data_IF_980735656024
#
_entry.id   IF_980735656024
#
_cell.length_a   1.000
_cell.length_b   1.000
_cell.length_c   1.000
_cell.angle_alpha   90.00
_cell.angle_beta   90.00
_cell.angle_gamma   90.00
#
_symmetry.space_group_name_H-M   'P 1'
#
loop_
_entity.id
_entity.type
_entity.pdbx_description
1 polymer ?
#
# COMPACT_ATOMS: atom_id res chain seq x y z
N UNK A 1 9.47 -14.28 13.27
CA UNK A 1 8.71 -13.33 12.31
C UNK A 1 8.31 -11.66 12.84
N UNK A 2 8.49 -10.87 11.73
CA UNK A 2 8.32 -9.75 12.12
C UNK A 2 6.66 -9.21 11.38
N UNK A 3 6.30 -9.84 10.88
CA UNK A 3 5.00 -9.47 9.74
C UNK A 3 3.85 -11.10 10.34
N UNK A 4 2.68 -10.10 10.51
CA UNK A 4 1.29 -11.39 10.22
C UNK A 4 1.26 -11.93 9.12
N UNK A 5 0.75 -13.78 9.45
CA UNK A 5 0.84 -14.64 8.07
C UNK A 5 0.06 -14.06 6.88
N UNK A 6 -1.33 -13.43 7.31
CA UNK A 6 -1.83 -12.97 6.60
C UNK A 6 -1.68 -12.13 5.15
N UNK A 7 -0.47 -11.41 5.68
CA UNK A 7 0.10 -9.92 4.81
C UNK A 7 1.21 -10.90 3.32
N UNK A 8 -0.02 -10.62 2.41
CA UNK A 8 0.43 -11.30 1.53
C UNK A 8 1.67 -10.10 0.54
N UNK A 9 2.43 -10.39 0.69
CA UNK A 9 3.82 -9.90 -0.38
C UNK A 9 3.96 -9.56 -1.79
N UNK A 10 3.68 -8.85 -2.46
CA UNK A 10 3.25 -8.86 -4.12
C UNK A 10 4.54 -8.07 -4.38
N UNK A 11 4.90 -9.20 -5.54
CA UNK A 11 6.50 -8.23 -6.58
C UNK A 11 5.89 -8.67 -8.10
N UNK A 12 7.34 -8.55 -9.02
CA UNK A 12 6.90 -8.84 -10.17
C UNK A 12 8.26 -8.15 -11.20
N UNK A 13 8.33 -7.69 -12.54
CA UNK A 13 9.26 -7.29 -13.44
C UNK A 13 8.73 -5.35 -13.23
N UNK A 14 10.11 -4.70 -13.68
CA UNK A 14 9.68 -3.34 -13.55
C UNK A 14 8.71 -2.52 -14.07
N UNK A 15 8.22 -3.48 -15.01
CA UNK A 15 7.51 -2.70 -15.87
C UNK A 15 6.12 -2.74 -15.35
N UNK A 16 5.61 -3.77 -14.41
CA UNK A 16 4.35 -3.75 -13.49
C UNK A 16 4.88 -2.79 -12.39
N UNK A 17 5.66 -2.70 -11.91
CA UNK A 17 5.88 -1.74 -10.47
C UNK A 17 5.76 -1.29 -10.87
N UNK A 18 6.07 -0.43 -12.21
CA UNK A 18 6.13 1.30 -12.71
C UNK A 18 4.87 1.30 -12.83
N UNK A 19 3.91 0.39 -13.27
CA UNK A 19 2.41 0.62 -13.86
C UNK A 19 1.38 0.62 -12.58
N UNK A 20 1.87 -0.22 -11.30
CA UNK A 20 1.36 0.17 -10.12
C UNK A 20 1.16 1.06 -9.39
N UNK A 21 2.49 1.53 -9.43
CA UNK A 21 3.02 3.11 -8.94
C UNK A 21 2.45 4.02 -9.33
N UNK A 22 2.07 4.25 -11.15
CA UNK A 22 1.29 5.05 -11.78
C UNK A 22 0.01 5.07 -11.06
N UNK A 23 -0.94 3.75 -11.07
CA UNK A 23 -2.28 3.45 -10.81
C UNK A 23 -2.59 4.80 -9.42
N UNK A 24 -1.64 4.44 -8.63
CA UNK A 24 -1.87 4.73 -7.41
C UNK A 24 -1.08 6.05 -6.73
N UNK A 25 -0.74 6.29 -7.78
CA UNK A 25 0.26 7.75 -7.79
C UNK A 25 1.10 7.79 -6.87
N UNK A 26 1.81 6.59 -6.27
CA UNK A 26 2.99 6.18 -5.65
C UNK A 26 4.14 6.49 -5.90
N UNK A 27 5.24 7.69 -5.24
CA UNK A 27 6.16 7.53 -5.75
C UNK A 27 7.05 7.07 -5.57
N UNK A 28 8.24 6.33 -5.56
CA UNK A 28 9.48 5.82 -5.46
C UNK A 28 10.71 6.35 -6.08
N UNK A 29 11.82 6.03 -5.44
CA UNK A 29 13.06 6.83 -5.90
C UNK A 29 14.31 6.00 -5.32
N UNK A 30 15.35 5.40 -6.07
CA UNK A 30 16.63 4.46 -6.35
C UNK A 30 17.10 5.70 -5.04
N UNK A 31 17.76 5.68 -4.41
CA UNK A 31 18.97 6.62 -3.77
C UNK A 31 20.04 5.56 -3.52
N UNK A 32 21.02 6.20 -3.97
CA UNK A 32 22.63 5.74 -4.18
C UNK A 32 23.33 6.66 -3.60
N UNK A 33 23.96 6.14 -2.28
CA UNK A 33 24.83 7.10 -1.51
C UNK A 33 26.16 6.88 -1.80
N UNK A 34 26.77 7.65 -2.45
CA UNK A 34 28.35 7.78 -2.99
C UNK A 34 29.29 7.28 -2.69
N UNK A 35 29.57 7.42 -0.96
CA UNK A 35 30.24 7.10 -0.09
C UNK A 35 29.90 5.61 0.44
N UNK A 36 28.53 5.42 0.20
CA UNK A 36 28.05 3.11 0.54
C UNK A 36 28.78 2.46 -0.22
N UNK A 37 29.16 1.19 -0.18
CA UNK A 37 29.36 0.30 -1.04
C UNK A 37 28.83 0.35 -2.74
N UNK A 38 29.36 -0.09 -3.82
CA UNK A 38 28.54 0.21 -5.01
C UNK A 38 27.57 -0.47 -5.32
N UNK A 39 27.02 -1.39 -4.49
CA UNK A 39 25.66 -2.32 -4.82
C UNK A 39 25.03 -2.08 -3.60
N UNK A 40 25.03 -0.86 -2.43
CA UNK A 40 23.98 -0.53 -1.38
C UNK A 40 23.20 0.15 -2.15
N UNK A 41 21.97 0.82 -2.08
CA UNK A 41 20.94 1.41 -2.33
C UNK A 41 20.05 1.63 -1.11
N UNK A 42 19.67 2.33 -0.76
CA UNK A 42 17.69 2.81 -0.44
C UNK A 42 16.89 3.37 -1.08
N UNK A 43 15.52 3.31 -0.90
CA UNK A 43 14.83 3.49 -1.74
C UNK A 43 13.97 4.30 -1.07
N UNK A 44 13.45 5.52 -1.45
CA UNK A 44 12.55 6.29 -0.79
C UNK A 44 11.39 6.29 -1.75
N UNK A 45 10.50 5.83 -0.66
CA UNK A 45 9.13 5.60 -1.45
C UNK A 45 7.94 6.41 -0.96
N UNK A 46 6.85 6.58 -1.36
CA UNK A 46 5.69 6.74 -0.64
C UNK A 46 4.86 6.02 0.30
N UNK A 47 4.93 6.20 1.82
CA UNK A 47 4.19 5.37 2.88
C UNK A 47 2.77 6.00 2.80
N UNK A 48 2.22 5.09 2.82
CA UNK A 48 0.82 4.75 3.22
C UNK A 48 -0.15 3.69 2.71
N UNK A 49 -1.47 3.46 2.92
CA UNK A 49 -2.60 2.73 2.98
C UNK A 49 -3.22 3.04 1.93
N UNK A 50 -3.68 1.72 0.94
CA UNK A 50 -4.81 2.09 0.38
C UNK A 50 -5.82 0.51 0.59
N UNK A 51 -7.27 1.43 0.49
CA UNK A 51 -8.42 0.55 1.13
C UNK A 51 -8.99 0.46 -0.36
N UNK A 52 -9.68 -0.69 -0.74
CA UNK A 52 -10.44 -1.30 -1.49
C UNK A 52 -11.25 -2.08 -1.72
N UNK A 53 -12.44 -1.90 -2.11
CA UNK A 53 -13.85 -2.52 -1.54
C UNK A 53 -13.70 -3.89 -2.19
N UNK A 54 -14.69 -4.74 -1.97
CA UNK A 54 -14.53 -6.27 -2.34
C UNK A 54 -14.47 -6.49 -4.12
N UNK A 55 -14.93 -5.46 -4.56
CA UNK A 55 -14.95 -5.43 -6.30
C UNK A 55 -13.10 -4.40 -7.05
N UNK A 56 -12.58 -4.44 -5.94
CA UNK A 56 -11.53 -3.53 -6.46
C UNK A 56 -11.66 -2.10 -6.52
N UNK A 57 -12.31 -1.73 -6.03
CA UNK A 57 -12.92 -0.47 -6.52
C UNK A 57 -11.89 0.36 -4.95
N UNK A 58 -11.22 1.74 -5.42
CA UNK A 58 -10.89 2.51 -4.39
C UNK A 58 -11.82 3.19 -3.62
N UNK A 59 -11.30 3.34 -2.07
CA UNK A 59 -12.43 3.72 -0.98
C UNK A 59 -11.66 5.02 -0.26
N UNK A 60 -9.90 4.54 0.08
CA UNK A 60 -9.68 5.57 1.14
C UNK A 60 -7.95 5.27 1.00
N UNK A 61 -7.57 6.28 0.57
CA UNK A 61 -5.83 6.12 1.14
C UNK A 61 -5.74 6.30 2.83
N UNK A 62 -4.80 6.02 3.46
CA UNK A 62 -4.87 6.39 5.05
C UNK A 62 -3.07 6.79 4.77
N UNK A 63 -2.93 8.13 5.71
CA UNK A 63 -1.57 8.41 5.84
C UNK A 63 -0.63 7.57 6.51
N UNK A 64 0.63 7.70 6.50
CA UNK A 64 1.98 7.26 7.31
C UNK A 64 1.57 7.98 8.56
N UNK A 65 1.19 6.65 9.78
CA UNK A 65 1.28 6.94 11.16
C UNK A 65 -0.58 7.29 11.54
N UNK A 66 -1.54 6.87 10.47
CA UNK A 66 -2.85 7.28 10.50
C UNK A 66 -3.14 6.33 12.07
N UNK A 67 -3.83 6.71 13.10
CA UNK A 67 -4.03 5.83 14.19
C UNK A 67 -4.75 4.88 13.82
N UNK A 68 -4.54 3.28 14.28
CA UNK A 68 -4.97 2.09 14.32
C UNK A 68 -6.92 2.56 14.31
N UNK A 69 -6.96 2.97 15.66
CA UNK A 69 -8.31 3.43 15.61
C UNK A 69 -9.28 3.72 14.66
N UNK A 70 -8.81 4.69 13.92
CA UNK A 70 -9.56 5.56 12.78
C UNK A 70 -9.51 4.78 11.90
N UNK A 71 -8.13 4.05 11.17
CA UNK A 71 -8.46 2.91 10.21
C UNK A 71 -9.48 1.79 10.64
N UNK A 72 -9.23 1.51 11.77
CA UNK A 72 -10.60 0.17 12.21
C UNK A 72 -12.19 1.43 11.77
N UNK A 73 -12.40 1.92 12.36
CA UNK A 73 -13.44 3.04 12.21
C UNK A 73 -13.67 3.26 10.80
N UNK A 74 -13.13 3.67 10.49
CA UNK A 74 -13.10 3.61 8.94
C UNK A 74 -13.33 2.76 8.03
N UNK A 75 -12.73 1.36 8.14
CA UNK A 75 -13.35 0.45 7.65
C UNK A 75 -14.67 -0.18 7.87
N UNK A 76 -14.88 0.07 9.37
CA UNK A 76 -16.65 -0.80 9.52
C UNK A 76 -17.69 0.22 8.78
N UNK A 77 -16.89 1.89 8.91
CA UNK A 77 -18.22 2.57 8.16
C UNK A 77 -18.55 1.99 6.73
N UNK A 78 -17.62 1.77 6.11
CA UNK A 78 -17.94 1.40 4.33
C UNK A 78 -18.11 -0.44 4.86
N UNK A 79 -18.18 -0.75 5.45
CA UNK A 79 -19.08 -2.14 5.70
C UNK A 79 -20.38 -1.79 6.20
N UNK A 80 -20.76 -1.37 6.98
CA UNK A 80 -22.26 -1.26 7.48
C UNK A 80 -23.27 -0.18 5.70
N UNK A 81 -22.50 0.38 4.86
CA UNK A 81 -22.84 0.50 3.83
C UNK A 81 -22.77 -0.21 2.14
N UNK A 82 -22.14 -1.43 2.60
CA UNK A 82 -21.84 -2.28 2.04
C UNK A 82 -23.26 -2.90 1.73
N UNK A 83 -23.24 -3.19 0.12
CA UNK A 83 -24.86 -3.55 -0.33
C UNK A 83 -24.43 -5.52 0.13
N UNK A 84 -25.00 -6.63 0.41
CA UNK A 84 -24.87 -7.46 1.09
C UNK A 84 -24.28 -8.27 -0.02
N UNK A 85 -23.46 -9.42 0.30
CA UNK A 85 -22.63 -10.22 -0.91
C UNK A 85 -23.88 -10.73 -1.62
N UNK A 86 -23.63 -10.30 -2.46
CA UNK A 86 -24.03 -11.39 -3.71
C UNK A 86 -23.68 -13.14 -3.86
N UNK A 87 -24.58 -13.43 -3.51
CA UNK A 87 -24.56 -15.49 -3.18
C UNK A 87 -24.55 -15.81 -4.58
#
# INVERSE_FOLDING_TARGET
DFFDPRIVALTGQPALIARVAQNYKVRYEIVRDPHAAPEAYSVDHSAGLYLLDTRGDFLKKFAFGTPVEQIAATIDHFIDQAPPPRH
#
